data_IF_197814011522
#
_entry.id   IF_197814011522
#
_cell.length_a   1.000
_cell.length_b   1.000
_cell.length_c   1.000
_cell.angle_alpha   90.00
_cell.angle_beta   90.00
_cell.angle_gamma   90.00
#
_symmetry.space_group_name_H-M   'P 1'
#
loop_
_entity.id
_entity.type
_entity.pdbx_description
1 polymer ?
#
# COMPACT_ATOMS: atom_id res chain seq x y z
N UNK A 1 21.23 5.43 1.90
CA UNK A 1 20.95 3.61 0.61
C UNK A 1 20.30 4.35 -0.40
N UNK A 2 20.81 4.15 -2.04
CA UNK A 2 20.29 4.76 -3.44
C UNK A 2 19.71 3.45 -4.26
N UNK A 3 18.56 3.70 -4.64
CA UNK A 3 17.81 2.29 -4.71
C UNK A 3 17.04 2.25 -6.02
N UNK A 4 17.41 1.99 -7.25
CA UNK A 4 16.96 1.72 -8.55
C UNK A 4 16.14 0.99 -8.72
N UNK A 5 14.66 0.94 -8.56
CA UNK A 5 13.80 0.20 -9.44
C UNK A 5 13.50 0.88 -10.09
N UNK A 6 13.29 -0.72 -10.89
CA UNK A 6 12.89 -1.02 -12.39
C UNK A 6 11.23 -1.41 -12.07
N UNK A 7 10.11 -1.08 -12.90
CA UNK A 7 8.78 -1.72 -12.93
C UNK A 7 8.32 -1.20 -14.79
N UNK A 8 8.22 -3.22 -14.96
CA UNK A 8 7.27 -3.12 -16.55
C UNK A 8 6.39 -3.75 -16.21
N UNK A 9 5.34 -3.55 -17.21
CA UNK A 9 4.50 -4.55 -17.57
C UNK A 9 4.77 -5.15 -19.33
N UNK A 10 4.03 -6.44 -19.13
CA UNK A 10 4.62 -7.48 -20.07
C UNK A 10 3.24 -8.21 -20.49
N UNK A 11 2.98 -7.88 -22.11
CA UNK A 11 1.80 -8.21 -22.54
C UNK A 11 2.34 -9.62 -23.58
N UNK A 12 1.66 -9.78 -24.62
CA UNK A 12 2.20 -10.91 -25.61
C UNK A 12 3.27 -10.73 -26.32
N UNK A 13 4.46 -11.55 -25.62
CA UNK A 13 5.63 -11.32 -26.76
C UNK A 13 6.16 -12.11 -28.22
N UNK A 14 4.94 -12.64 -28.89
CA UNK A 14 5.18 -13.57 -29.70
C UNK A 14 5.51 -12.29 -31.33
N UNK A 15 4.53 -11.19 -30.43
CA UNK A 15 4.55 -10.04 -31.71
C UNK A 15 5.61 -9.34 -31.97
N UNK A 16 6.55 -9.31 -31.41
CA UNK A 16 7.89 -8.21 -30.99
C UNK A 16 8.43 -8.61 -31.43
N UNK A 17 9.00 -7.70 -32.47
CA UNK A 17 10.04 -7.75 -33.17
C UNK A 17 11.43 -6.88 -33.53
N UNK A 18 12.68 -7.08 -33.55
CA UNK A 18 14.26 -6.54 -33.13
C UNK A 18 14.23 -5.42 -33.92
N UNK A 19 14.54 -4.25 -32.85
CA UNK A 19 14.82 -3.19 -33.51
C UNK A 19 15.93 -1.94 -32.92
N UNK A 20 16.25 -1.07 -33.21
CA UNK A 20 17.48 -0.49 -32.55
C UNK A 20 16.51 0.69 -31.29
N UNK A 21 16.57 0.51 -30.15
CA UNK A 21 16.00 1.70 -29.14
C UNK A 21 17.08 3.11 -28.91
N UNK A 22 17.01 3.88 -28.74
CA UNK A 22 17.44 5.21 -28.38
C UNK A 22 17.37 5.33 -27.43
N UNK A 23 18.03 6.06 -26.05
CA UNK A 23 17.97 6.41 -24.86
C UNK A 23 19.19 6.87 -23.98
N UNK A 24 19.05 8.49 -24.05
CA UNK A 24 20.17 8.94 -23.03
C UNK A 24 21.59 9.08 -24.14
N UNK A 25 21.39 9.61 -25.30
CA UNK A 25 22.31 9.26 -26.03
C UNK A 25 22.96 7.53 -26.20
N UNK A 26 22.74 6.68 -25.86
CA UNK A 26 23.01 5.14 -26.31
C UNK A 26 21.80 4.53 -26.75
N UNK A 27 22.23 3.57 -27.68
CA UNK A 27 21.87 2.81 -28.68
C UNK A 27 22.02 1.33 -28.44
N UNK A 28 20.74 0.71 -28.57
CA UNK A 28 21.08 -0.56 -28.43
C UNK A 28 19.78 -1.41 -29.11
N UNK A 29 20.17 -2.71 -29.61
CA UNK A 29 19.22 -3.13 -30.73
C UNK A 29 18.61 -4.55 -29.43
N UNK A 30 17.02 -4.46 -29.59
CA UNK A 30 16.40 -5.15 -28.48
C UNK A 30 15.09 -5.54 -29.40
N UNK A 31 14.83 -6.53 -28.99
CA UNK A 31 12.66 -7.02 -29.09
C UNK A 31 12.01 -6.01 -27.97
N UNK A 32 12.16 -5.88 -26.89
CA UNK A 32 12.54 -4.79 -25.51
C UNK A 32 13.25 -3.34 -25.21
N UNK A 33 12.57 -2.27 -24.56
CA UNK A 33 13.45 -1.28 -23.75
C UNK A 33 14.42 -2.18 -23.04
N UNK A 34 14.19 -2.61 -22.13
CA UNK A 34 14.69 -3.12 -20.98
C UNK A 34 16.02 -3.37 -20.99
N UNK A 35 16.97 -4.00 -21.86
CA UNK A 35 18.73 -4.02 -22.01
C UNK A 35 19.28 -2.65 -22.20
N UNK A 36 18.86 -1.35 -22.77
CA UNK A 36 18.75 -0.56 -23.05
C UNK A 36 18.93 0.29 -21.27
N UNK A 37 17.69 0.41 -21.19
CA UNK A 37 17.59 1.07 -19.36
C UNK A 37 18.27 0.16 -18.46
N UNK A 38 18.83 -0.92 -18.67
CA UNK A 38 19.06 -1.25 -17.91
C UNK A 38 20.81 -1.36 -18.10
N UNK A 39 21.35 -1.21 -18.66
CA UNK A 39 22.74 -0.75 -19.34
C UNK A 39 23.26 0.71 -19.04
N UNK A 40 21.62 1.62 -18.78
CA UNK A 40 21.86 3.32 -18.58
C UNK A 40 21.83 3.37 -17.30
N UNK A 41 20.79 2.87 -16.71
CA UNK A 41 20.67 3.06 -15.18
C UNK A 41 21.11 2.50 -13.98
N UNK A 42 21.41 0.82 -14.32
CA UNK A 42 22.01 0.10 -13.66
C UNK A 42 20.75 -0.18 -12.79
N UNK A 43 19.91 -0.99 -12.70
CA UNK A 43 18.99 -1.44 -11.46
C UNK A 43 19.17 -2.01 -10.63
N UNK A 44 18.64 -2.15 -9.66
CA UNK A 44 19.32 -3.25 -7.91
C UNK A 44 18.27 -3.93 -8.19
N UNK A 45 17.05 -3.50 -8.84
CA UNK A 45 15.92 -4.73 -8.76
C UNK A 45 14.87 -4.53 -9.93
N UNK A 46 15.10 -5.50 -10.68
CA UNK A 46 13.50 -5.38 -11.86
C UNK A 46 12.43 -6.27 -11.43
N UNK A 47 11.02 -5.77 -11.95
CA UNK A 47 9.86 -6.22 -11.78
C UNK A 47 8.98 -6.08 -12.73
N UNK A 48 8.66 -7.90 -12.96
CA UNK A 48 7.72 -7.80 -14.12
C UNK A 48 6.71 -8.26 -14.14
N UNK A 49 5.32 -7.25 -14.69
CA UNK A 49 3.93 -8.10 -14.57
C UNK A 49 3.88 -8.30 -15.15
N UNK A 50 2.95 -8.85 -15.14
CA UNK A 50 2.45 -9.90 -16.23
C UNK A 50 0.53 -10.70 -15.76
N UNK A 51 0.05 -10.98 -16.84
CA UNK A 51 -1.05 -11.71 -16.48
C UNK A 51 -1.25 -12.99 -16.82
N UNK A 52 -1.85 -13.86 -16.09
CA UNK A 52 -2.00 -15.25 -16.17
C UNK A 52 -2.93 -15.85 -17.76
N UNK A 53 -3.37 -14.79 -18.23
CA UNK A 53 -3.52 -15.04 -20.12
C UNK A 53 -2.48 -15.43 -20.93
N UNK A 54 -0.99 -14.73 -20.28
CA UNK A 54 -0.05 -15.57 -21.03
C UNK A 54 0.01 -16.85 -21.36
N UNK A 55 -0.44 -17.34 -20.53
CA UNK A 55 -0.59 -19.16 -20.43
C UNK A 55 -0.90 -19.74 -22.01
N UNK A 56 -2.04 -19.16 -22.16
CA UNK A 56 -2.77 -19.41 -23.58
C UNK A 56 -1.85 -19.39 -24.90
N UNK A 57 -0.31 -19.13 -24.84
CA UNK A 57 0.42 -18.96 -26.03
C UNK A 57 1.32 -20.44 -25.54
N UNK A 58 0.97 -20.76 -24.58
CA UNK A 58 2.00 -22.41 -24.09
C UNK A 58 1.53 -23.27 -24.78
N UNK A 59 1.79 -24.10 -25.30
CA UNK A 59 1.00 -25.18 -26.00
C UNK A 59 1.20 -26.63 -25.27
N UNK A 60 1.82 -26.48 -23.87
CA UNK A 60 1.11 -27.05 -22.63
C UNK A 60 -0.40 -26.67 -21.85
N UNK A 61 -0.53 -25.29 -22.32
CA UNK A 61 -1.95 -24.73 -21.93
C UNK A 61 -3.00 -25.79 -21.26
N UNK A 62 -3.37 -26.74 -22.41
CA UNK A 62 -4.71 -27.60 -22.10
C UNK A 62 -3.96 -28.95 -21.20
N UNK A 63 -3.07 -29.10 -20.58
CA UNK A 63 -2.47 -30.33 -19.98
C UNK A 63 -2.54 -29.66 -18.28
N UNK A 64 -2.91 -28.36 -18.42
CA UNK A 64 -2.63 -27.75 -16.54
C UNK A 64 -3.99 -28.51 -15.96
N UNK A 65 -3.43 -28.32 -14.67
CA UNK A 65 -4.27 -29.76 -13.69
C UNK A 65 -4.75 -28.66 -12.87
N UNK A 66 -3.91 -27.49 -12.42
CA UNK A 66 -4.33 -26.65 -11.64
C UNK A 66 -4.27 -25.19 -11.70
N UNK A 67 -4.67 -24.18 -10.80
CA UNK A 67 -4.05 -22.37 -11.43
C UNK A 67 -2.55 -22.41 -11.56
N UNK A 68 -1.66 -23.07 -9.93
CA UNK A 68 -0.17 -22.82 -9.98
C UNK A 68 0.53 -23.11 -10.74
N UNK A 69 0.16 -24.47 -11.86
CA UNK A 69 0.90 -24.63 -12.92
C UNK A 69 0.81 -23.80 -14.35
N UNK A 70 -0.47 -22.90 -14.02
CA UNK A 70 -0.94 -21.83 -15.28
C UNK A 70 0.54 -21.04 -15.26
N UNK A 71 0.35 -20.58 -13.49
CA UNK A 71 1.45 -19.48 -13.23
C UNK A 71 2.54 -19.91 -13.45
N UNK A 72 3.01 -21.02 -13.57
CA UNK A 72 4.41 -21.50 -13.45
C UNK A 72 4.55 -21.14 -15.41
N UNK A 73 3.69 -21.37 -16.07
CA UNK A 73 3.96 -21.81 -17.28
C UNK A 73 4.02 -20.14 -18.19
N UNK A 74 3.75 -19.07 -17.15
CA UNK A 74 4.06 -18.15 -17.23
C UNK A 74 5.15 -17.35 -16.81
N UNK A 75 5.73 -17.90 -15.91
CA UNK A 75 6.85 -17.72 -15.20
C UNK A 75 8.37 -18.40 -16.35
N UNK A 76 8.17 -19.41 -16.41
CA UNK A 76 8.92 -20.37 -17.03
C UNK A 76 9.34 -19.52 -18.38
N UNK A 77 8.02 -19.33 -19.60
CA UNK A 77 8.02 -18.61 -20.15
C UNK A 77 8.98 -16.71 -20.45
N UNK A 78 8.48 -16.23 -19.38
CA UNK A 78 8.58 -14.73 -19.33
C UNK A 78 10.27 -15.43 -19.26
N UNK A 79 10.86 -16.19 -18.44
CA UNK A 79 12.52 -16.61 -18.19
C UNK A 79 12.98 -16.93 -19.45
N UNK A 80 12.64 -17.89 -20.17
CA UNK A 80 12.84 -18.76 -21.21
C UNK A 80 13.10 -17.63 -22.52
N UNK A 81 12.06 -16.65 -22.16
CA UNK A 81 12.28 -15.19 -23.37
C UNK A 81 13.45 -14.28 -23.09
N UNK A 82 14.02 -13.99 -21.88
CA UNK A 82 14.82 -13.31 -21.02
C UNK A 82 16.08 -13.59 -21.43
N UNK A 83 16.34 -15.22 -21.33
CA UNK A 83 17.44 -16.18 -21.71
C UNK A 83 17.81 -16.08 -23.12
N UNK A 84 16.68 -16.69 -23.92
CA UNK A 84 17.01 -17.20 -25.43
C UNK A 84 16.80 -16.53 -26.00
N UNK A 85 15.44 -15.51 -25.92
CA UNK A 85 15.04 -14.22 -26.95
C UNK A 85 16.21 -12.97 -26.97
N UNK A 86 16.40 -12.71 -25.58
CA UNK A 86 17.07 -11.20 -25.20
C UNK A 86 18.52 -11.55 -25.26
N UNK A 87 18.61 -12.62 -24.81
CA UNK A 87 20.61 -13.10 -24.75
C UNK A 87 20.57 -12.27 -23.26
N UNK A 88 20.03 -12.30 -22.12
CA UNK A 88 20.34 -11.09 -21.14
C UNK A 88 20.07 -11.79 -19.77
N UNK A 89 20.69 -13.16 -19.36
CA UNK A 89 20.94 -13.89 -18.32
C UNK A 89 21.47 -12.90 -17.23
N UNK A 90 22.01 -11.80 -16.96
CA UNK A 90 23.03 -11.01 -16.00
C UNK A 90 22.03 -10.47 -15.39
N UNK A 91 20.58 -10.35 -15.83
CA UNK A 91 19.32 -9.66 -14.89
C UNK A 91 18.73 -10.77 -13.44
N UNK A 92 18.56 -11.71 -13.95
CA UNK A 92 17.91 -12.86 -13.01
C UNK A 92 18.10 -12.67 -12.12
N UNK A 93 19.19 -12.24 -11.06
CA UNK A 93 19.55 -12.44 -9.53
C UNK A 93 18.48 -10.81 -9.17
N UNK A 94 18.10 -10.10 -9.66
CA UNK A 94 17.45 -8.85 -9.28
C UNK A 94 16.30 -8.86 -9.86
N UNK A 95 15.86 -10.08 -10.85
CA UNK A 95 14.39 -9.72 -11.48
C UNK A 95 13.70 -10.39 -10.61
N UNK A 96 12.25 -10.17 -10.44
CA UNK A 96 11.20 -10.75 -9.99
C UNK A 96 9.95 -10.42 -11.12
N UNK A 97 9.58 -11.85 -11.18
CA UNK A 97 7.63 -11.71 -12.09
C UNK A 97 6.93 -11.93 -10.92
N UNK A 98 5.71 -11.01 -11.64
CA UNK A 98 4.75 -11.15 -10.74
C UNK A 98 3.43 -11.41 -11.89
N UNK A 99 3.11 -12.52 -11.74
CA UNK A 99 1.61 -12.84 -12.78
C UNK A 99 0.65 -12.71 -11.82
N UNK A 100 0.01 -12.20 -12.49
CA UNK A 100 -1.42 -11.19 -12.01
C UNK A 100 -2.72 -11.72 -13.01
N UNK A 101 -4.04 -11.68 -12.58
CA UNK A 101 -5.34 -11.95 -12.70
C UNK A 101 -5.89 -10.98 -14.05
N UNK A 102 -5.74 -11.69 -15.15
CA UNK A 102 -6.65 -11.57 -16.21
C UNK A 102 -8.32 -11.44 -16.32
N UNK A 103 -9.21 -11.05 -17.27
CA UNK A 103 -10.20 -11.58 -17.79
C UNK A 103 -10.36 -11.34 -19.69
N UNK A 104 -11.17 -12.38 -19.66
CA UNK A 104 -11.18 -12.29 -21.36
C UNK A 104 -11.18 -14.10 -21.63
N UNK A 105 -10.98 -13.76 -23.00
CA UNK A 105 -10.93 -14.99 -23.89
C UNK A 105 -9.81 -15.10 -24.63
N UNK A 106 -9.24 -16.17 -24.72
CA UNK A 106 -7.70 -15.74 -25.43
C UNK A 106 -6.95 -17.41 -25.94
N UNK A 107 -8.42 -18.02 -26.51
CA UNK A 107 -8.79 -19.09 -27.79
C UNK A 107 -8.33 -20.42 -26.87
N UNK A 108 -7.48 -21.13 -26.52
CA UNK A 108 -7.55 -22.06 -25.61
C UNK A 108 -7.73 -21.78 -23.92
N UNK A 109 -7.69 -20.79 -23.62
CA UNK A 109 -8.24 -20.23 -22.37
C UNK A 109 -8.78 -19.00 -21.77
N UNK A 110 -9.94 -19.73 -21.39
CA UNK A 110 -10.86 -18.38 -20.87
C UNK A 110 -10.74 -18.55 -19.47
N UNK A 111 -10.84 -16.96 -18.95
CA UNK A 111 -10.70 -16.23 -17.52
C UNK A 111 -11.82 -15.76 -17.47
N UNK A 112 -12.92 -16.24 -16.54
CA UNK A 112 -13.70 -15.24 -15.87
C UNK A 112 -13.69 -14.72 -14.48
N UNK A 113 -14.08 -13.48 -14.18
CA UNK A 113 -13.39 -13.08 -12.93
C UNK A 113 -13.59 -11.50 -13.07
N UNK A 114 -13.22 -11.16 -12.00
CA UNK A 114 -13.17 -9.38 -12.07
C UNK A 114 -11.95 -9.03 -12.22
N UNK A 115 -11.87 -7.46 -13.20
CA UNK A 115 -10.43 -6.76 -14.13
C UNK A 115 -9.99 -6.72 -12.46
N UNK A 116 -10.39 -5.71 -11.73
CA UNK A 116 -9.80 -5.47 -10.36
C UNK A 116 -9.20 -6.19 -9.88
N UNK A 117 -9.39 -7.76 -9.94
CA UNK A 117 -8.54 -8.44 -8.89
C UNK A 117 -7.34 -8.19 -9.15
N UNK A 118 -6.99 -8.03 -11.24
CA UNK A 118 -5.15 -7.37 -10.97
C UNK A 118 -4.76 -6.78 -10.25
N UNK A 119 -5.67 -5.31 -9.90
CA UNK A 119 -5.40 -3.99 -9.40
C UNK A 119 -4.75 -4.29 -8.05
N UNK A 120 -5.83 -5.06 -7.18
CA UNK A 120 -5.26 -5.56 -5.68
C UNK A 120 -4.31 -6.13 -5.32
N UNK A 121 -4.07 -7.47 -6.24
CA UNK A 121 -3.56 -8.38 -6.30
C UNK A 121 -1.77 -7.86 -6.44
N UNK A 122 -1.59 -7.11 -7.42
CA UNK A 122 -0.46 -6.16 -7.97
C UNK A 122 -0.03 -5.45 -6.58
N UNK A 123 -1.11 -5.02 -5.84
CA UNK A 123 -0.72 -4.02 -5.18
C UNK A 123 -0.15 -4.16 -3.86
N UNK A 124 -0.89 -6.09 -3.63
CA UNK A 124 -0.11 -6.80 -2.19
C UNK A 124 1.02 -6.87 -2.45
N UNK A 125 1.14 -7.74 -3.67
CA UNK A 125 2.68 -8.28 -4.12
C UNK A 125 3.56 -7.28 -4.52
N UNK A 126 3.50 -5.86 -4.49
CA UNK A 126 4.76 -4.69 -4.58
C UNK A 126 4.47 -4.25 -3.11
N UNK A 127 3.54 -4.05 -2.66
CA UNK A 127 3.86 -3.69 -1.23
C UNK A 127 4.50 -4.08 -0.23
N UNK A 128 4.44 -5.76 -0.24
CA UNK A 128 5.61 -6.75 0.48
C UNK A 128 7.36 -6.68 -0.47
N UNK A 129 6.80 -6.69 -1.95
CA UNK A 129 8.03 -6.40 -2.44
C UNK A 129 8.93 -5.31 -2.07
N UNK A 130 8.70 -3.91 -1.83
CA UNK A 130 8.92 -2.87 -1.52
C UNK A 130 8.97 -3.31 -0.26
N UNK A 131 8.28 -3.37 0.73
CA UNK A 131 8.78 -3.80 2.06
C UNK A 131 9.84 -3.79 2.67
N UNK A 132 9.66 -5.62 1.80
CA UNK A 132 10.95 -6.21 2.13
C UNK A 132 12.60 -5.60 2.06
N UNK A 133 12.52 -4.94 0.96
CA UNK A 133 13.81 -4.34 0.02
C UNK A 133 14.02 -3.24 1.29
N UNK A 134 13.55 -2.73 1.55
CA UNK A 134 13.52 -1.56 2.80
C UNK A 134 14.38 -1.97 4.06
N UNK A 135 13.41 -3.42 3.90
CA UNK A 135 13.64 -4.18 5.98
C UNK A 135 14.94 -4.73 5.36
N UNK A 136 16.10 -4.83 4.46
CA UNK A 136 17.40 -5.99 4.51
C UNK A 136 18.41 -4.32 4.93
N UNK A 137 17.52 -3.31 5.20
CA UNK A 137 18.26 -2.19 5.67
C UNK A 137 18.60 -1.94 7.38
N UNK A 138 19.69 -1.94 7.75
CA UNK A 138 19.67 -2.02 9.30
C UNK A 138 19.37 -0.75 10.24
N UNK A 139 19.59 0.74 8.77
CA UNK A 139 19.51 2.00 9.43
C UNK A 139 18.50 2.62 8.40
N UNK A 140 16.95 3.02 8.92
CA UNK A 140 16.29 3.22 7.89
C UNK A 140 16.33 5.27 8.57
N UNK A 141 17.54 5.45 7.78
CA UNK A 141 18.31 7.40 7.42
C UNK A 141 17.11 7.47 6.00
N UNK A 142 16.73 9.06 6.69
CA UNK A 142 16.22 10.04 6.10
C UNK A 142 16.52 10.31 4.92
N UNK A 143 17.73 10.16 4.62
CA UNK A 143 18.77 10.73 2.68
C UNK A 143 18.92 10.05 2.35
N UNK A 144 17.68 8.44 2.07
CA UNK A 144 17.66 7.16 1.24
C UNK A 144 17.59 7.80 0.11
N UNK A 145 17.81 7.88 -0.92
CA UNK A 145 16.92 7.97 -2.03
C UNK A 145 16.41 6.44 -3.10
N UNK A 146 14.89 6.91 -3.46
CA UNK A 146 14.54 5.81 -4.23
C UNK A 146 14.15 6.10 -5.68
N UNK A 147 14.73 5.55 -6.40
CA UNK A 147 14.28 5.90 -8.04
C UNK A 147 13.35 5.18 -8.55
N UNK A 148 12.51 5.07 -8.96
CA UNK A 148 11.57 4.06 -9.71
C UNK A 148 11.70 4.32 -10.94
N UNK A 149 11.87 3.81 -12.25
CA UNK A 149 11.34 3.93 -13.29
C UNK A 149 9.83 2.97 -13.57
N UNK A 150 9.98 3.77 -14.59
CA UNK A 150 7.84 2.60 -14.63
C UNK A 150 7.82 2.96 -16.46
N UNK A 151 8.32 1.79 -16.94
CA UNK A 151 7.92 1.09 -18.12
C UNK A 151 6.81 0.59 -18.96
N UNK A 152 5.86 1.70 -19.39
CA UNK A 152 4.70 1.64 -20.52
C UNK A 152 4.41 0.98 -21.15
N UNK A 153 5.68 0.79 -21.78
CA UNK A 153 6.16 0.64 -23.76
C UNK A 153 5.28 -0.78 -23.87
N UNK A 154 5.49 -1.63 -23.18
CA UNK A 154 5.20 -3.24 -23.59
C UNK A 154 3.13 -3.58 -22.97
N UNK A 155 3.24 -2.51 -21.59
CA UNK A 155 1.82 -3.09 -21.74
C UNK A 155 0.79 -2.94 -22.01
N UNK A 156 0.11 -3.97 -22.16
CA UNK A 156 -1.53 -4.06 -22.50
C UNK A 156 -2.74 -3.44 -21.73
N UNK A 157 -3.76 -2.72 -22.47
CA UNK A 157 -5.24 -2.14 -22.26
C UNK A 157 -5.08 -1.77 -20.05
N UNK A 158 -5.65 -2.38 -19.20
CA UNK A 158 -5.34 -1.56 -18.03
C UNK A 158 -3.90 -1.85 -17.22
N UNK A 159 -3.13 -2.60 -17.86
CA UNK A 159 -2.14 -2.72 -16.73
C UNK A 159 -1.06 -1.61 -17.06
N UNK A 160 -0.81 -1.21 -17.74
CA UNK A 160 0.06 0.35 -17.49
C UNK A 160 -0.18 1.17 -16.52
N UNK A 161 -2.04 1.80 -16.68
CA UNK A 161 -2.79 2.56 -15.91
C UNK A 161 -2.30 1.83 -14.57
N UNK A 162 -3.08 0.87 -14.24
CA UNK A 162 -3.13 0.02 -12.67
C UNK A 162 -1.72 0.08 -12.12
N UNK A 163 -0.57 -0.66 -13.10
CA UNK A 163 0.72 -0.22 -12.16
C UNK A 163 1.29 0.61 -11.90
N UNK A 164 1.39 1.80 -12.76
CA UNK A 164 1.36 3.25 -12.54
C UNK A 164 0.98 3.53 -11.24
N UNK A 165 -0.88 3.33 -11.20
CA UNK A 165 -1.04 3.89 -10.09
C UNK A 165 -0.64 3.12 -8.59
N UNK A 166 -0.48 2.16 -9.00
CA UNK A 166 -0.11 0.88 -7.44
C UNK A 166 1.35 1.36 -7.35
N UNK A 167 1.85 1.85 -7.96
CA UNK A 167 3.68 2.39 -7.73
C UNK A 167 3.41 3.27 -7.04
N UNK A 168 2.69 4.20 -7.69
CA UNK A 168 2.60 5.69 -7.20
C UNK A 168 1.75 5.74 -5.88
N UNK A 169 0.87 5.16 -5.75
CA UNK A 169 -0.01 5.16 -4.43
C UNK A 169 1.10 4.03 -2.80
N UNK A 170 2.21 3.11 -3.37
CA UNK A 170 3.13 2.51 -2.66
C UNK A 170 3.79 3.43 -2.04
N UNK A 171 4.41 4.12 -3.21
CA UNK A 171 5.24 5.29 -2.72
C UNK A 171 4.63 6.48 -1.95
N UNK A 172 3.92 7.08 -2.62
CA UNK A 172 3.49 8.04 -1.26
C UNK A 172 2.87 7.56 0.02
N UNK A 173 2.93 6.08 0.14
CA UNK A 173 3.01 6.00 1.71
C UNK A 173 4.84 5.67 1.79
N UNK A 174 5.30 5.54 1.72
CA UNK A 174 6.91 5.54 1.77
C UNK A 174 7.54 7.16 1.92
N UNK A 175 6.77 7.77 1.17
CA UNK A 175 7.30 9.70 1.46
C UNK A 175 7.03 10.29 2.62
N UNK A 176 6.64 9.59 3.76
CA UNK A 176 5.57 9.41 5.21
C UNK A 176 7.24 9.51 5.70
N UNK A 177 8.17 9.12 5.17
CA UNK A 177 9.66 8.36 5.86
C UNK A 177 10.57 8.71 5.15
N UNK A 178 10.94 8.56 3.59
CA UNK A 178 11.61 9.22 2.93
C UNK A 178 11.80 10.19 2.20
N UNK A 179 12.73 11.11 2.08
CA UNK A 179 12.42 12.68 1.38
C UNK A 179 12.78 12.21 -0.09
N UNK A 180 13.67 11.72 -0.38
CA UNK A 180 13.87 11.74 -2.35
C UNK A 180 13.60 10.51 -2.41
N UNK A 181 12.19 10.43 -3.02
CA UNK A 181 11.49 9.44 -3.42
C UNK A 181 11.01 10.23 -4.75
N UNK A 182 11.85 9.54 -6.19
CA UNK A 182 11.54 9.61 -7.47
C UNK A 182 11.08 9.04 -8.84
N UNK A 183 9.76 9.50 -9.05
CA UNK A 183 9.20 8.55 -10.24
C UNK A 183 9.64 8.87 -12.01
N UNK A 184 10.29 8.50 -12.45
CA UNK A 184 10.85 8.59 -13.84
C UNK A 184 9.63 7.33 -15.02
N UNK A 185 8.40 8.11 -15.48
CA UNK A 185 8.09 7.33 -16.48
C UNK A 185 8.33 6.98 -17.54
N UNK A 186 8.55 6.17 -18.37
CA UNK A 186 9.37 5.75 -19.84
C UNK A 186 8.42 5.30 -20.88
N UNK A 187 8.33 5.78 -21.84
CA UNK A 187 7.57 4.86 -22.86
C UNK A 187 8.19 5.08 -23.96
N UNK A 188 8.36 4.17 -25.18
CA UNK A 188 9.15 3.89 -26.42
C UNK A 188 8.05 4.63 -27.60
N UNK A 189 8.66 4.84 -28.50
CA UNK A 189 7.64 5.47 -29.80
C UNK A 189 7.13 4.53 -30.26
N UNK A 190 6.17 4.83 -30.60
CA UNK A 190 5.11 3.44 -31.32
C UNK A 190 5.83 3.02 -32.55
N UNK A 191 5.62 1.76 -32.25
CA UNK A 191 6.62 0.43 -33.49
C UNK A 191 5.13 0.86 -34.43
N UNK A 192 4.39 0.44 -34.26
CA UNK A 192 2.94 0.22 -35.17
C UNK A 192 2.88 1.18 -35.99
N UNK A 193 2.30 1.22 -37.19
CA UNK A 193 2.22 2.87 -38.26
C UNK A 193 2.81 3.58 -38.78
N UNK A 194 4.13 3.34 -38.51
CA UNK A 194 5.60 3.58 -38.79
C UNK A 194 6.19 2.72 -40.18
N UNK A 195 6.50 3.60 -41.35
CA UNK A 195 6.70 3.05 -42.47
C UNK A 195 8.61 2.65 -42.12
N UNK A 196 8.67 1.26 -42.24
CA UNK A 196 9.90 1.01 -41.82
C UNK A 196 11.37 1.99 -40.17
N UNK A 197 10.32 1.39 -39.27
CA UNK A 197 11.09 2.16 -38.09
C UNK A 197 12.48 1.51 -37.89
N UNK A 198 13.24 2.63 -38.39
CA UNK A 198 14.74 1.61 -38.04
C UNK A 198 14.91 1.87 -36.58
N UNK A 199 14.75 2.85 -35.70
CA UNK A 199 15.12 3.35 -34.62
C UNK A 199 13.64 3.65 -33.43
N UNK A 200 13.67 3.07 -32.55
CA UNK A 200 12.45 3.83 -31.53
C UNK A 200 13.27 4.71 -30.31
N UNK A 201 12.70 6.05 -29.93
CA UNK A 201 13.54 6.61 -28.77
C UNK A 201 12.99 6.14 -27.78
N UNK A 202 13.35 6.17 -26.40
CA UNK A 202 12.34 5.17 -25.28
C UNK A 202 12.56 7.15 -24.70
N UNK A 203 11.41 7.72 -24.38
CA UNK A 203 11.02 9.49 -23.91
C UNK A 203 10.83 9.08 -22.10
N UNK A 204 11.25 9.71 -21.45
CA UNK A 204 11.07 10.40 -20.49
C UNK A 204 9.63 10.88 -20.21
N UNK A 205 8.62 10.27 -20.09
CA UNK A 205 6.96 11.02 -20.36
C UNK A 205 6.70 11.89 -19.30
N UNK A 206 7.26 11.70 -17.95
CA UNK A 206 7.29 11.94 -16.23
C UNK A 206 7.94 11.94 -15.87
N UNK A 207 8.57 12.58 -15.19
CA UNK A 207 9.80 13.01 -13.80
C UNK A 207 9.23 13.69 -12.72
N UNK A 208 8.80 12.76 -11.64
CA UNK A 208 8.24 13.92 -10.60
C UNK A 208 8.73 13.19 -8.91
N UNK A 209 8.82 14.29 -8.29
CA UNK A 209 9.19 13.52 -7.00
C UNK A 209 7.72 12.97 -6.14
N UNK A 210 7.94 12.35 -5.11
CA UNK A 210 6.76 11.82 -4.73
C UNK A 210 6.55 12.67 -3.20
N UNK A 211 5.12 13.00 -2.71
CA UNK A 211 4.72 13.99 -1.58
C UNK A 211 4.06 12.69 -1.36
N UNK A 212 3.82 12.71 0.31
CA UNK A 212 4.00 11.63 1.43
C UNK A 212 2.37 11.52 1.32
N UNK A 213 1.69 10.73 1.00
CA UNK A 213 0.18 10.59 0.94
C UNK A 213 -0.25 8.92 1.21
N UNK A 214 -1.61 9.26 2.55
CA UNK A 214 -2.50 8.16 2.45
C UNK A 214 -3.63 8.36 2.43
N UNK A 215 -3.99 7.34 1.58
CA UNK A 215 -5.67 7.60 1.12
C UNK A 215 -6.35 6.40 1.46
N UNK A 216 -7.28 6.01 1.87
CA UNK A 216 -8.27 5.02 2.57
C UNK A 216 -9.79 4.99 1.68
N UNK A 217 -10.23 3.89 1.70
CA UNK A 217 -11.58 3.74 1.15
C UNK A 217 -12.13 3.25 2.27
N UNK A 218 -13.27 3.83 2.91
CA UNK A 218 -13.97 3.60 4.07
C UNK A 218 -15.32 2.92 2.94
N UNK A 219 -15.89 1.93 2.84
CA UNK A 219 -16.72 0.87 2.63
C UNK A 219 -17.73 1.13 3.73
N UNK A 220 -19.23 1.55 3.41
CA UNK A 220 -19.91 1.16 4.24
C UNK A 220 -19.79 -0.38 5.28
N UNK A 221 -19.44 -1.61 4.40
CA UNK A 221 -19.30 -2.64 4.81
C UNK A 221 -17.60 -2.96 4.96
N UNK A 222 -17.53 -2.46 6.36
CA UNK A 222 -16.12 -2.62 7.12
C UNK A 222 -15.28 -3.93 7.12
N UNK A 223 -15.93 -4.76 6.74
CA UNK A 223 -15.68 -5.91 7.23
C UNK A 223 -15.59 -7.14 5.72
N UNK A 224 -15.69 -6.67 4.43
CA UNK A 224 -16.03 -7.40 3.17
C UNK A 224 -14.65 -7.35 2.19
N UNK A 225 -13.66 -8.24 2.79
CA UNK A 225 -12.38 -8.14 1.56
C UNK A 225 -12.77 -9.70 0.23
N UNK A 226 -13.35 -9.85 0.35
CA UNK A 226 -13.96 -10.77 -0.27
C UNK A 226 -15.28 -10.29 -1.37
N UNK A 227 -15.48 -10.20 -2.52
CA UNK A 227 -16.99 -9.95 -3.00
C UNK A 227 -16.86 -11.40 -4.04
N UNK A 228 -18.13 -12.04 -3.65
CA UNK A 228 -18.56 -12.84 -4.62
C UNK A 228 -19.09 -12.67 -5.98
N UNK A 229 -18.44 -13.49 -6.94
CA UNK A 229 -18.68 -12.91 -8.74
C UNK A 229 -19.88 -13.16 -9.10
N UNK A 230 -20.42 -12.19 -9.54
CA UNK A 230 -21.73 -11.34 -9.84
C UNK A 230 -22.75 -12.54 -10.89
N UNK A 231 -21.59 -13.65 -11.78
CA UNK A 231 -22.04 -14.22 -12.65
C UNK A 231 -22.27 -15.66 -12.13
N UNK A 232 -22.26 -16.17 -10.74
CA UNK A 232 -22.08 -17.40 -10.58
C UNK A 232 -24.07 -17.67 -10.24
N UNK A 233 -24.10 -18.65 -10.64
CA UNK A 233 -25.74 -18.86 -10.28
C UNK A 233 -26.11 -19.05 -9.05
N UNK A 234 -27.49 -19.17 -8.23
CA UNK A 234 -27.74 -18.67 -6.69
C UNK A 234 -27.69 -19.52 -5.91
N UNK A 235 -27.29 -20.96 -6.04
CA UNK A 235 -27.36 -21.90 -5.41
C UNK A 235 -25.61 -21.65 -4.89
N UNK A 236 -24.64 -21.30 -5.94
CA UNK A 236 -23.52 -21.32 -5.64
C UNK A 236 -22.34 -19.98 -5.29
N UNK A 237 -23.63 -19.16 -5.50
CA UNK A 237 -23.30 -17.78 -4.49
C UNK A 237 -24.09 -17.56 -3.02
N UNK A 238 -25.01 -18.49 -2.50
CA UNK A 238 -25.32 -18.86 -1.11
C UNK A 238 -24.15 -19.74 -0.37
N UNK A 239 -23.62 -20.95 -0.92
CA UNK A 239 -22.92 -21.75 -1.38
C UNK A 239 -22.01 -20.63 -0.38
N UNK A 240 -21.01 -20.28 -1.02
CA UNK A 240 -19.73 -18.94 -1.25
C UNK A 240 -20.02 -17.99 -0.02
N UNK A 241 -21.07 -17.25 -0.06
CA UNK A 241 -21.81 -16.10 0.69
C UNK A 241 -21.32 -16.57 2.36
N UNK A 242 -22.03 -18.49 2.43
CA UNK A 242 -21.86 -18.17 3.57
C UNK A 242 -20.36 -18.38 4.60
N UNK A 243 -19.71 -19.33 3.63
CA UNK A 243 -17.86 -19.60 3.86
C UNK A 243 -17.28 -18.12 4.23
N UNK A 244 -17.59 -17.36 3.05
CA UNK A 244 -16.94 -15.85 3.38
C UNK A 244 -17.98 -14.71 4.40
N UNK A 245 -18.63 -14.84 4.49
CA UNK A 245 -19.31 -14.23 6.22
C UNK A 245 -18.49 -14.98 7.47
N UNK A 246 -18.34 -16.23 7.48
CA UNK A 246 -17.69 -16.78 8.40
C UNK A 246 -16.25 -16.36 8.86
N UNK A 247 -15.37 -16.15 7.43
CA UNK A 247 -14.54 -15.97 7.45
C UNK A 247 -14.18 -14.47 7.69
N UNK A 248 -14.52 -13.65 6.99
CA UNK A 248 -15.12 -12.38 7.82
C UNK A 248 -15.36 -11.49 8.54
N UNK A 249 -16.32 -11.92 9.55
CA UNK A 249 -16.78 -12.17 10.89
C UNK A 249 -15.45 -12.40 11.70
N UNK A 250 -14.37 -13.33 11.81
CA UNK A 250 -13.54 -13.70 12.51
C UNK A 250 -12.58 -12.53 12.28
N UNK A 251 -12.60 -11.73 11.42
CA UNK A 251 -11.22 -10.47 11.52
C UNK A 251 -12.07 -9.14 11.63
N UNK A 252 -12.74 -8.93 11.50
CA UNK A 252 -13.70 -7.40 11.72
C UNK A 252 -12.99 -6.42 12.39
N UNK A 253 -12.67 -6.96 13.48
CA UNK A 253 -12.02 -5.95 14.57
C UNK A 253 -10.37 -5.75 13.93
N UNK A 254 -9.21 -6.36 13.46
CA UNK A 254 -8.36 -6.36 12.78
C UNK A 254 -8.92 -4.74 11.38
N UNK A 255 -9.74 -5.10 10.85
CA UNK A 255 -10.39 -4.31 9.62
C UNK A 255 -10.64 -2.87 10.36
N UNK A 256 -11.43 -2.68 11.26
CA UNK A 256 -11.91 -1.16 11.86
C UNK A 256 -10.30 -0.81 12.37
N UNK A 257 -9.54 -1.30 13.32
CA UNK A 257 -8.04 -0.74 13.54
C UNK A 257 -7.57 -0.69 12.56
N UNK A 258 -7.20 -1.25 11.32
CA UNK A 258 -6.52 -0.39 10.42
C UNK A 258 -7.17 0.59 9.41
N UNK A 259 -8.85 0.53 9.50
CA UNK A 259 -9.17 1.80 8.74
C UNK A 259 -9.17 3.42 9.58
N UNK A 260 -9.06 2.83 11.03
CA UNK A 260 -9.09 3.80 12.26
C UNK A 260 -6.98 4.15 11.73
N UNK A 261 -6.34 3.38 12.01
CA UNK A 261 -5.21 3.94 11.94
C UNK A 261 -5.08 4.66 10.45
N UNK A 262 -5.34 4.17 8.94
CA UNK A 262 -5.29 4.96 8.42
C UNK A 262 -5.76 6.42 7.90
N UNK A 263 -7.19 6.73 8.78
CA UNK A 263 -7.61 7.27 9.09
C UNK A 263 -6.63 8.91 9.91
N UNK A 264 -6.33 8.21 10.90
CA UNK A 264 -5.20 8.76 11.86
C UNK A 264 -4.28 9.55 11.05
N UNK A 265 -3.43 8.74 9.97
CA UNK A 265 -2.60 9.15 8.86
C UNK A 265 -2.88 10.70 7.84
N UNK A 266 -4.61 9.85 7.28
CA UNK A 266 -5.32 11.01 6.66
C UNK A 266 -5.27 12.29 6.95
N UNK A 267 -5.58 12.33 8.85
CA UNK A 267 -6.28 13.44 9.60
C UNK A 267 -4.64 14.16 10.23
N UNK A 268 -3.50 13.46 10.25
CA UNK A 268 -2.44 13.55 10.69
C UNK A 268 -2.55 14.09 12.59
N UNK A 269 -2.34 12.70 13.10
CA UNK A 269 -3.26 12.70 14.28
C UNK A 269 -1.98 11.84 14.89
N UNK A 270 -1.00 12.20 15.66
CA UNK A 270 -0.06 11.85 15.68
C UNK A 270 -0.41 10.46 16.89
N UNK A 271 -1.02 10.91 18.09
CA UNK A 271 -1.64 10.12 19.21
C UNK A 271 -2.40 9.15 18.63
N UNK A 272 -3.36 9.14 17.89
CA UNK A 272 -4.22 8.29 17.02
C UNK A 272 -3.26 7.56 16.20
N UNK A 273 -2.43 8.01 15.46
CA UNK A 273 -1.28 7.06 15.02
C UNK A 273 -0.77 5.81 15.52
N UNK A 274 -0.65 5.74 16.62
CA UNK A 274 0.05 5.28 17.95
C UNK A 274 -1.19 3.90 18.48
N UNK A 275 -2.04 5.14 19.05
CA UNK A 275 -3.36 4.10 19.15
C UNK A 275 -4.20 3.15 18.55
N UNK A 276 -4.14 3.13 17.06
CA UNK A 276 -4.52 2.54 16.26
C UNK A 276 -3.36 1.83 15.45
N UNK A 277 -2.16 1.84 15.91
CA UNK A 277 -1.35 1.04 15.63
C UNK A 277 -1.50 -0.47 15.18
N UNK A 278 -2.08 -1.32 14.25
CA UNK A 278 -2.12 -2.57 14.07
C UNK A 278 -0.77 -3.15 13.92
N UNK A 279 -0.56 -4.35 14.24
CA UNK A 279 0.74 -5.18 14.50
C UNK A 279 0.92 -5.53 13.19
N UNK A 280 2.14 -5.76 11.95
CA UNK A 280 2.37 -5.49 10.93
C UNK A 280 2.46 -7.27 10.60
N UNK A 281 2.52 -8.12 11.46
CA UNK A 281 2.42 -9.34 11.51
C UNK A 281 1.22 -9.98 11.16
N UNK A 282 0.12 -9.17 12.42
CA UNK A 282 -1.20 -9.75 12.19
C UNK A 282 -1.39 -9.09 10.72
N UNK A 283 -1.60 -8.08 10.00
CA UNK A 283 -1.94 -8.20 9.00
C UNK A 283 -1.47 -8.41 7.72
N UNK A 284 -0.05 -9.10 8.05
CA UNK A 284 -0.06 -10.31 6.62
C UNK A 284 -0.49 -11.11 6.88
N UNK A 285 -0.46 -11.89 7.78
CA UNK A 285 -1.23 -13.19 8.58
C UNK A 285 -2.51 -13.04 7.81
N UNK A 286 -3.34 -11.64 8.13
CA UNK A 286 -4.73 -11.89 7.09
C UNK A 286 -4.58 -11.84 5.85
N UNK A 287 -3.87 -10.79 5.64
CA UNK A 287 -3.96 -10.76 3.90
C UNK A 287 -3.30 -11.82 3.27
N UNK A 288 -2.80 -12.76 3.94
CA UNK A 288 -1.92 -14.19 3.26
C UNK A 288 -3.79 -15.19 3.02
N UNK A 289 -4.38 -15.04 4.45
CA UNK A 289 -5.12 -15.96 4.38
C UNK A 289 -6.88 -15.36 3.54
N UNK A 290 -6.54 -13.78 3.22
CA UNK A 290 -7.34 -13.77 2.33
C UNK A 290 -7.27 -13.90 0.93
N UNK A 291 -6.16 -14.08 0.65
CA UNK A 291 -5.52 -14.95 -0.79
C UNK A 291 -5.45 -16.03 -0.95
N UNK A 292 -5.39 -16.91 0.15
CA UNK A 292 -5.65 -18.52 0.40
C UNK A 292 -7.24 -18.64 -0.06
N UNK A 293 -7.92 -17.82 0.54
CA UNK A 293 -9.38 -18.05 0.34
C UNK A 293 -9.60 -17.87 -0.87
N UNK A 294 -9.16 -16.99 -1.64
CA UNK A 294 -9.48 -16.08 -2.94
C UNK A 294 -8.78 -17.16 -4.36
N UNK A 295 -7.80 -17.66 -3.56
CA UNK A 295 -7.05 -19.22 -4.86
C UNK A 295 -8.06 -20.17 -4.35
N UNK A 296 -8.25 -20.43 -3.26
CA UNK A 296 -9.53 -21.50 -3.11
C UNK A 296 -10.58 -21.87 -3.76
N UNK A 297 -10.90 -20.47 -4.39
CA UNK A 297 -12.50 -20.09 -4.88
C UNK A 297 -11.56 -19.68 -6.51
N UNK A 298 -10.96 -20.38 -6.69
CA UNK A 298 -10.68 -20.58 -8.57
C UNK A 298 -10.91 -21.87 -8.69
N UNK A 299 -11.50 -21.82 -9.89
CA UNK A 299 -11.86 -23.21 -10.54
C UNK A 299 -11.46 -23.32 -12.07
N UNK A 300 -11.10 -24.50 -12.33
CA UNK A 300 -10.52 -24.74 -13.73
C UNK A 300 -11.52 -25.73 -14.38
N UNK A 301 -12.40 -25.78 -15.12
CA UNK A 301 -13.16 -26.77 -16.24
C UNK A 301 -12.45 -26.91 -17.53
N UNK A 302 -12.85 -28.06 -17.98
CA UNK A 302 -12.19 -28.13 -19.22
C UNK A 302 -12.98 -28.83 -20.06
N UNK A 303 -13.01 -28.85 -21.43
CA UNK A 303 -13.29 -29.12 -22.09
C UNK A 303 -12.26 -29.75 -23.48
N UNK A 304 -12.84 -30.65 -24.25
CA UNK A 304 -11.45 -30.98 -25.88
C UNK A 304 -10.57 -29.96 -26.17
N UNK A 305 -10.65 -28.49 -26.32
CA UNK A 305 -10.24 -27.72 -26.81
C UNK A 305 -10.19 -26.47 -25.97
N UNK A 306 -10.62 -26.51 -24.99
CA UNK A 306 -10.44 -25.31 -24.38
C UNK A 306 -10.03 -25.48 -22.32
N UNK A 307 -9.53 -24.30 -21.98
CA UNK A 307 -9.68 -24.51 -20.28
C UNK A 307 -11.03 -23.41 -20.01
N UNK A 308 -11.49 -23.27 -19.14
CA UNK A 308 -12.16 -21.77 -18.42
C UNK A 308 -11.49 -21.95 -16.93
N UNK A 309 -10.47 -21.02 -16.97
CA UNK A 309 -10.85 -20.88 -15.63
C UNK A 309 -11.72 -19.74 -14.84
N UNK A 310 -12.37 -19.96 -13.73
CA UNK A 310 -13.58 -19.15 -12.80
C UNK A 310 -12.96 -18.46 -11.43
N UNK A 311 -12.65 -17.55 -11.54
CA UNK A 311 -12.64 -16.80 -10.23
C UNK A 311 -13.86 -16.48 -9.23
N UNK A 312 -13.92 -17.31 -8.29
CA UNK A 312 -15.46 -17.08 -7.77
C UNK A 312 -15.48 -16.62 -6.92
N UNK A 313 -14.56 -15.46 -6.03
CA UNK A 313 -14.42 -14.98 -5.40
C UNK A 313 -13.80 -13.44 -6.13
N UNK A 314 -13.74 -12.01 -5.76
CA UNK A 314 -13.16 -10.90 -6.49
C UNK A 314 -12.36 -10.19 -4.96
N UNK A 315 -11.29 -9.84 -5.32
CA UNK A 315 -10.58 -8.50 -4.47
C UNK A 315 -11.17 -6.92 -4.03
N UNK A 316 -11.29 -6.75 -3.43
CA UNK A 316 -11.49 -5.32 -3.25
C UNK A 316 -10.30 -4.26 -2.22
N UNK A 317 -10.83 -3.43 -2.70
CA UNK A 317 -10.07 -1.98 -1.74
C UNK A 317 -9.65 -2.46 -0.02
N UNK A 318 -10.51 -3.33 0.65
CA UNK A 318 -9.81 -3.80 2.17
C UNK A 318 -8.28 -4.62 1.59
N UNK A 319 -8.28 -5.01 0.90
CA UNK A 319 -6.57 -5.71 0.39
C UNK A 319 -5.75 -4.22 0.18
N UNK A 320 -5.98 -3.08 -0.34
CA UNK A 320 -5.42 -1.94 -0.38
C UNK A 320 -4.94 -1.49 0.71
N UNK A 321 -6.31 -1.24 1.29
CA UNK A 321 -6.31 -0.48 2.76
C UNK A 321 -5.21 -1.59 3.87
N UNK A 322 -5.34 -2.86 3.97
CA UNK A 322 -4.55 -3.73 4.80
C UNK A 322 -2.85 -3.42 3.86
N UNK A 323 -2.41 -3.60 2.93
CA UNK A 323 -1.17 -2.81 2.07
C UNK A 323 -0.65 -2.42 2.53
N UNK A 324 -1.34 -0.71 2.74
CA UNK A 324 -1.15 0.58 3.27
C UNK A 324 -0.35 0.58 4.65
N UNK A 325 -1.67 -0.20 5.44
CA UNK A 325 -1.20 -0.28 6.92
C UNK A 325 -0.10 -1.48 7.05
N UNK A 326 0.07 -2.32 6.75
CA UNK A 326 1.34 -3.18 6.70
C UNK A 326 2.96 -2.51 6.47
N UNK A 327 2.58 -1.57 5.32
CA UNK A 327 3.92 -1.00 4.98
C UNK A 327 3.98 -0.25 6.32
N UNK A 328 3.20 0.76 6.70
CA UNK A 328 2.94 1.97 7.78
C UNK A 328 3.65 1.18 9.23
N UNK A 329 2.61 0.12 9.49
CA UNK A 329 3.13 -0.93 10.50
C UNK A 329 4.14 -1.03 10.81
N UNK A 330 4.88 -2.00 10.21
CA UNK A 330 6.10 -2.26 9.64
C UNK A 330 7.43 -1.44 9.76
N UNK A 331 7.37 -0.28 9.33
CA UNK A 331 8.51 1.04 9.43
C UNK A 331 8.31 1.43 10.60
N UNK A 332 6.66 1.81 11.23
CA UNK A 332 6.84 2.35 12.71
C UNK A 332 7.31 1.28 13.65
N UNK A 333 7.26 0.09 13.49
CA UNK A 333 7.61 -0.61 14.53
C UNK A 333 8.93 -0.82 14.73
N UNK A 334 9.79 -0.94 13.13
CA UNK A 334 11.56 -0.87 13.07
C UNK A 334 11.91 0.45 13.66
N UNK A 335 11.22 1.79 13.77
CA UNK A 335 11.56 3.25 14.40
C UNK A 335 11.15 2.79 15.77
N UNK A 336 11.05 1.57 16.48
CA UNK A 336 10.70 1.69 18.10
C UNK A 336 9.17 2.35 18.13
N UNK A 337 8.28 2.64 17.64
CA UNK A 337 6.63 2.88 17.93
C UNK A 337 6.00 1.80 17.88
N UNK A 338 5.10 1.71 18.80
CA UNK A 338 4.49 0.52 19.10
C UNK A 338 3.22 1.19 20.11
N UNK A 339 2.36 0.33 19.62
CA UNK A 339 0.47 0.52 20.26
C UNK A 339 0.75 -0.10 21.91
N UNK A 340 1.50 0.79 22.66
CA UNK A 340 1.58 0.36 24.27
C UNK A 340 0.28 0.85 24.96
N UNK A 341 -0.25 0.54 25.73
CA UNK A 341 -1.15 0.70 26.51
C UNK A 341 -0.99 2.14 27.11
N UNK A 342 0.27 2.76 27.75
CA UNK A 342 1.10 4.33 27.90
C UNK A 342 1.47 4.57 26.94
N UNK A 343 0.93 5.64 26.09
CA UNK A 343 1.82 6.25 24.82
C UNK A 343 2.63 7.39 25.69
N UNK A 344 3.63 7.55 25.62
CA UNK A 344 4.54 8.63 26.40
C UNK A 344 4.42 10.12 25.15
N UNK A 345 4.07 11.24 25.36
CA UNK A 345 4.32 12.46 25.01
C UNK A 345 5.63 12.52 24.12
N UNK A 346 6.44 11.78 24.72
CA UNK A 346 8.00 11.88 23.36
C UNK A 346 7.49 11.21 22.59
N UNK A 347 6.99 9.77 22.12
CA UNK A 347 6.86 9.11 21.46
C UNK A 347 5.93 9.91 20.31
N UNK A 348 4.51 10.39 21.00
CA UNK A 348 3.62 11.24 20.04
C UNK A 348 5.03 12.57 18.99
N UNK A 349 5.85 12.94 19.83
CA UNK A 349 6.59 14.27 19.13
C UNK A 349 7.34 13.09 17.92
N UNK A 350 7.88 12.36 18.84
CA UNK A 350 8.97 11.26 17.45
C UNK A 350 8.13 11.37 16.31
N UNK A 351 7.09 10.98 16.43
CA UNK A 351 5.56 10.59 15.52
C UNK A 351 5.79 11.77 14.74
N UNK A 352 4.84 12.75 15.56
CA UNK A 352 5.09 14.30 14.24
C UNK A 352 6.17 15.11 13.73
N UNK A 353 7.44 14.48 14.48
CA UNK A 353 8.78 14.88 13.90
C UNK A 353 8.85 14.36 12.78
N UNK A 354 9.16 13.15 12.57
CA UNK A 354 9.43 11.96 11.17
C UNK A 354 8.44 12.04 10.11
N UNK A 355 6.98 11.94 10.76
CA UNK A 355 5.53 11.75 9.78
C UNK A 355 5.54 12.97 9.16
N UNK A 356 5.22 13.80 9.94
CA UNK A 356 4.38 15.30 9.50
C UNK A 356 5.57 16.21 8.94
N UNK A 357 6.54 15.85 9.28
CA UNK A 357 7.77 16.81 8.78
C UNK A 357 7.17 17.96 7.52
N UNK A 358 7.01 17.47 6.66
CA UNK A 358 6.23 17.89 5.08
C UNK A 358 5.09 18.78 5.37
N UNK A 359 4.73 18.46 6.26
CA UNK A 359 3.26 19.25 6.93
C UNK A 359 3.03 19.99 8.12
N UNK A 360 3.66 21.18 7.30
CA UNK A 360 4.25 22.19 8.19
C UNK A 360 3.05 22.76 9.77
N UNK A 361 1.46 22.74 9.05
CA UNK A 361 0.54 23.39 9.15
C UNK A 361 0.30 22.62 10.58
N UNK A 362 0.11 21.02 10.19
CA UNK A 362 -0.22 20.03 10.74
C UNK A 362 0.72 19.75 11.95
N UNK A 363 1.90 19.72 11.36
CA UNK A 363 2.53 19.73 12.51
C UNK A 363 3.09 20.48 13.51
N UNK A 364 2.88 22.20 13.30
CA UNK A 364 3.13 22.74 14.11
C UNK A 364 2.04 22.98 15.30
N UNK A 365 0.45 22.58 14.34
CA UNK A 365 -0.62 22.47 15.57
C UNK A 365 -0.59 21.32 16.43
N UNK A 366 -0.24 20.05 16.37
CA UNK A 366 0.72 19.29 17.31
C UNK A 366 1.97 19.97 18.37
N UNK A 367 2.35 20.39 17.28
CA UNK A 367 3.91 20.90 18.54
C UNK A 367 3.19 22.07 19.61
N UNK A 368 1.85 22.56 19.12
CA UNK A 368 1.38 23.91 19.98
C UNK A 368 0.72 23.12 21.32
N UNK A 369 0.02 21.68 20.90
CA UNK A 369 -0.84 20.88 22.06
C UNK A 369 -0.10 20.30 23.13
N UNK A 370 1.14 20.07 22.11
CA UNK A 370 2.26 19.40 23.18
C UNK A 370 2.91 19.80 24.32
N UNK A 371 3.47 21.26 23.43
CA UNK A 371 3.79 22.03 24.08
C UNK A 371 2.39 23.03 25.48
N UNK A 372 1.56 23.04 25.55
CA UNK A 372 0.57 23.34 26.07
C UNK A 372 0.45 22.69 27.54
N UNK A 373 0.77 21.45 27.21
CA UNK A 373 1.13 20.64 28.03
C UNK A 373 2.40 20.13 29.28
N UNK A 374 3.26 20.64 28.91
CA UNK A 374 4.57 20.15 28.93
C UNK A 374 4.75 21.08 30.03
N UNK A 375 4.26 22.65 29.40
CA UNK A 375 5.58 24.34 30.00
C UNK A 375 5.37 24.00 31.83
N UNK A 376 6.23 24.50 32.26
CA UNK A 376 6.34 24.65 33.69
C UNK A 376 6.42 25.96 34.19
N UNK A 377 6.24 26.67 33.29
CA UNK A 377 6.20 28.27 34.15
C UNK A 377 4.96 28.55 33.53
N UNK A 378 4.30 28.13 32.41
CA UNK A 378 2.64 28.43 31.71
C UNK A 378 1.92 27.11 31.59
N UNK A 379 2.52 26.05 32.00
CA UNK A 379 1.76 24.99 31.46
C UNK A 379 1.18 23.79 32.40
N UNK A 380 0.13 23.03 31.80
CA UNK A 380 -0.63 22.38 32.69
C UNK A 380 0.19 21.21 33.67
N UNK A 381 1.67 20.95 33.66
CA UNK A 381 2.40 19.98 33.85
C UNK A 381 2.41 19.60 35.69
N UNK A 382 2.28 20.51 36.28
CA UNK A 382 2.29 20.80 37.36
C UNK A 382 0.58 20.11 38.46
N UNK A 383 -0.36 20.48 37.68
CA UNK A 383 -1.64 19.64 37.92
C UNK A 383 -2.03 18.17 37.36
N UNK A 384 -0.79 17.61 36.73
CA UNK A 384 -0.98 15.76 35.94
C UNK A 384 -0.34 14.91 37.21
N UNK A 385 -1.46 14.17 37.91
CA UNK A 385 -1.06 13.58 38.85
C UNK A 385 -0.61 12.04 37.97
N UNK A 386 -0.51 11.07 39.46
CA UNK A 386 0.09 9.92 39.15
C UNK A 386 -1.15 9.21 38.05
N UNK A 387 -2.33 9.74 38.47
CA UNK A 387 -3.48 8.62 38.23
C UNK A 387 -3.85 9.55 36.43
N UNK A 388 -4.80 8.61 35.92
CA UNK A 388 -5.45 9.44 34.44
C UNK A 388 -6.08 10.22 35.03
N UNK A 389 -6.68 11.36 34.92
CA UNK A 389 -7.26 12.43 34.60
C UNK A 389 -7.39 13.06 33.54
N UNK A 390 -8.91 13.24 33.13
CA UNK A 390 -9.84 14.47 31.93
C UNK A 390 -8.55 15.22 31.55
N UNK A 391 -8.25 15.16 30.50
CA UNK A 391 -7.17 16.59 29.72
C UNK A 391 -8.30 17.82 30.31
N UNK A 392 -9.50 18.23 30.36
CA UNK A 392 -10.42 19.10 30.88
C UNK A 392 -10.32 19.40 32.04
N UNK A 393 -10.05 18.42 33.25
CA UNK A 393 -10.20 18.39 34.30
C UNK A 393 -8.87 19.02 35.25
N UNK A 394 -7.69 18.47 34.37
CA UNK A 394 -6.64 19.45 34.36
C UNK A 394 -6.42 20.51 34.14
N UNK A 395 -7.02 21.18 32.55
CA UNK A 395 -7.65 22.18 32.33
C UNK A 395 -7.73 23.58 33.21
N UNK A 396 -8.92 22.73 34.02
CA UNK A 396 -9.64 23.44 34.56
C UNK A 396 -9.47 23.77 36.11
N UNK A 397 -8.32 22.82 36.34
CA UNK A 397 -7.43 23.22 37.77
C UNK A 397 -6.59 24.13 37.39
N UNK A 398 -6.05 24.01 36.29
CA UNK A 398 -5.21 25.14 35.75
C UNK A 398 -5.82 26.86 35.50
N UNK A 399 -7.15 26.39 34.80
CA UNK A 399 -7.77 27.52 34.81
C UNK A 399 -8.07 28.48 36.09
N UNK A 400 -8.50 27.63 37.40
CA UNK A 400 -8.65 28.19 38.17
C UNK A 400 -8.06 28.96 38.97
N UNK A 401 -6.90 27.74 39.06
CA UNK A 401 -5.48 28.73 40.15
C UNK A 401 -5.43 30.16 39.20
N UNK A 402 -4.93 30.61 38.05
CA UNK A 402 -5.22 31.52 37.51
C UNK A 402 -6.42 32.43 36.90
N UNK A 403 -7.43 32.45 37.96
CA UNK A 403 -8.50 33.31 37.59
C UNK A 403 -9.21 33.23 36.43
N UNK A 404 -8.98 32.23 35.82
CA UNK A 404 -10.02 32.27 34.38
C UNK A 404 -11.13 31.42 34.54
N UNK A 405 -12.21 31.68 33.22
CA UNK A 405 -13.18 30.92 33.76
C UNK A 405 -13.25 29.24 33.24
N UNK A 406 -13.98 28.51 33.72
CA UNK A 406 -13.98 27.03 33.62
C UNK A 406 -14.32 26.83 32.44
N UNK A 407 -13.76 25.63 31.46
CA UNK A 407 -14.32 25.22 30.37
C UNK A 407 -15.52 24.42 31.16
N UNK A 408 -16.45 24.17 29.56
CA UNK A 408 -17.89 23.40 30.06
C UNK A 408 -17.23 21.71 29.83
N UNK A 409 -17.26 21.37 30.49
CA UNK A 409 -16.82 19.43 30.20
C UNK A 409 -18.46 19.39 29.70
N UNK A 410 -18.00 19.39 27.99
CA UNK A 410 -19.07 18.75 27.55
C UNK A 410 -19.20 17.54 26.25
N UNK A 411 -19.79 17.54 25.35
CA UNK A 411 -19.95 16.61 24.34
C UNK A 411 -18.47 17.22 23.13
N UNK A 412 -17.44 16.06 22.68
CA UNK A 412 -16.45 16.61 22.09
C UNK A 412 -17.01 17.02 20.61
N UNK A 413 -16.18 17.77 19.42
CA UNK A 413 -17.01 18.03 18.18
C UNK A 413 -15.92 18.24 17.67
N UNK A 414 -16.73 17.45 15.85
CA UNK A 414 -15.55 17.03 15.33
C UNK A 414 -14.45 17.85 14.49
N UNK A 415 -15.04 19.78 14.93
CA UNK A 415 -14.24 21.09 14.20
C UNK A 415 -13.28 20.61 15.65
N UNK A 416 -13.55 20.90 16.13
CA UNK A 416 -12.32 20.49 17.74
C UNK A 416 -11.52 19.76 17.94
N UNK A 417 -12.28 18.26 17.74
CA UNK A 417 -11.11 17.69 17.40
C UNK A 417 -10.25 17.80 16.42
N UNK A 418 -10.52 17.71 15.34
CA UNK A 418 -9.34 18.01 14.19
C UNK A 418 -8.72 19.26 14.26
N UNK A 419 -9.42 20.92 14.61
CA UNK A 419 -8.40 22.10 15.20
C UNK A 419 -7.65 21.76 16.13
N UNK A 420 -7.43 20.81 17.34
CA UNK A 420 -6.40 20.49 18.20
C UNK A 420 -5.70 19.31 17.83
N UNK A 421 -5.73 18.72 16.49
CA UNK A 421 -4.79 17.48 16.31
C UNK A 421 -5.32 16.38 16.79
N UNK A 422 -6.55 16.18 17.56
CA UNK A 422 -6.96 14.93 18.18
C UNK A 422 -6.63 15.58 19.53
N UNK A 423 -6.10 16.39 19.85
CA UNK A 423 -5.93 16.50 21.75
C UNK A 423 -7.13 17.02 22.12
N UNK A 424 -8.25 17.15 21.61
CA UNK A 424 -9.75 17.67 22.32
C UNK A 424 -9.47 17.82 23.59
N UNK A 425 -10.11 18.34 24.83
CA UNK A 425 -10.13 18.50 26.30
C UNK A 425 -10.64 17.31 27.24
N UNK A 426 -11.88 16.81 26.14
CA UNK A 426 -12.63 15.81 26.70
C UNK A 426 -12.10 14.83 25.91
N UNK A 427 -11.32 14.27 24.54
CA UNK A 427 -10.91 13.19 23.80
C UNK A 427 -9.62 12.29 24.57
N UNK A 428 -9.02 13.16 25.11
CA UNK A 428 -7.35 12.58 25.95
C UNK A 428 -7.34 12.54 27.38
N UNK A 429 -6.83 11.21 27.64
CA UNK A 429 -6.45 11.63 29.05
C UNK A 429 -4.64 11.95 29.62
N UNK A 430 -4.70 12.02 30.82
CA UNK A 430 -3.02 12.52 30.74
C UNK A 430 -2.90 11.49 32.25
N UNK A 431 -1.69 11.08 32.69
CA UNK A 431 -0.90 10.97 33.76
C UNK A 431 0.82 11.58 33.75
N UNK A 432 1.32 11.27 34.49
CA UNK A 432 2.77 11.77 35.06
C UNK A 432 3.31 10.82 35.88
N UNK A 433 4.52 10.34 35.32
CA UNK A 433 5.24 9.49 36.21
C UNK A 433 6.85 9.79 36.62
N UNK A 434 7.17 10.83 37.22
CA UNK A 434 8.28 11.38 37.65
C UNK A 434 8.78 12.75 36.63
N UNK A 435 9.41 12.06 35.41
CA UNK A 435 9.43 13.17 33.94
C UNK A 435 8.40 12.84 33.47
N UNK A 436 8.46 11.39 32.79
CA UNK A 436 7.09 11.51 31.98
C UNK A 436 6.00 11.67 31.59
N UNK A 437 5.47 11.81 30.71
CA UNK A 437 3.59 12.20 31.10
C UNK A 437 3.34 11.42 30.35
N UNK A 438 2.26 10.95 30.33
CA UNK A 438 1.56 9.78 29.48
C UNK A 438 0.37 10.11 28.80
N UNK A 439 -0.28 9.91 27.98
CA UNK A 439 -1.24 10.32 26.87
C UNK A 439 -2.12 9.00 26.48
N UNK A 440 -3.51 8.90 26.55
CA UNK A 440 -4.03 8.07 26.26
C UNK A 440 -5.87 8.36 25.57
N UNK A 441 -6.01 8.40 24.41
CA UNK A 441 -7.03 7.87 24.23
C UNK A 441 -8.33 8.27 25.76
N UNK A 442 -9.51 8.68 25.58
CA UNK A 442 -10.46 8.73 26.02
C UNK A 442 -11.42 7.65 25.75
N UNK A 443 -11.28 7.04 26.23
CA UNK A 443 -12.47 5.31 26.28
C UNK A 443 -14.05 5.97 26.17
N UNK A 444 -14.34 6.52 26.92
CA UNK A 444 -15.77 7.40 27.07
C UNK A 444 -16.42 7.70 25.98
N UNK A 445 -15.24 8.62 24.88
CA UNK A 445 -15.69 9.17 23.85
C UNK A 445 -15.28 8.29 22.54
N UNK A 446 -14.58 6.60 22.92
CA UNK A 446 -13.86 6.36 21.91
C UNK A 446 -14.83 5.99 20.52
N UNK A 447 -15.77 5.43 20.50
CA UNK A 447 -17.26 5.74 19.61
C UNK A 447 -17.37 6.69 18.55
N UNK A 448 -17.29 7.72 19.19
CA UNK A 448 -17.84 9.09 19.02
C UNK A 448 -16.29 9.56 17.98
N UNK A 449 -15.13 9.44 18.52
CA UNK A 449 -13.94 9.00 17.44
C UNK A 449 -13.64 8.68 16.77
N UNK A 450 -14.32 7.69 16.77
CA UNK A 450 -14.40 6.31 15.49
C UNK A 450 -14.99 6.77 14.33
N UNK A 451 -16.67 7.53 14.77
CA UNK A 451 -17.48 8.03 14.24
C UNK A 451 -16.57 9.32 13.40
N UNK A 452 -15.89 10.36 14.13
CA UNK A 452 -14.93 11.37 13.33
C UNK A 452 -13.68 10.70 12.40
N UNK A 453 -13.29 9.38 12.61
CA UNK A 453 -12.08 9.35 11.75
C UNK A 453 -13.03 8.50 10.82
N UNK A 454 -13.88 7.86 10.45
CA UNK A 454 -14.00 6.70 9.47
C UNK A 454 -15.77 7.28 8.93
N UNK A 455 -16.26 8.69 9.41
CA UNK A 455 -17.45 9.40 8.62
C UNK A 455 -17.25 9.56 7.83
#
# INVERSE_FOLDING_TARGET
MNMKIYVMTWGNSAGWKEIQYKYNGKTFKSKIALPLLEESENFDKIIILSTDSLAAENNKVLSVQNYSQLLSLVEEKIRDYIINELNFEKIMNKMQVIVSFATGDYGELKIQGKGTDFYYHIFYELSKLFAQMLLNDNDLKNDHEIKVIIDITHGINYMPVNMYTIVRLILNVFGFFFKNIKINVVNSDPFIGRVNPDCLNINIIEETFIIPRVYFVNDKDLSRSLIVFKDLDNERKRTIGIKKYRFENSEKELYKKTLLFLASFYHKLPLHVIHYLPKAESIMELTRKIFEEFFNFISLSKSDNKIVLTRELSLNNHVENLSKAFILSLILDKMGIKNDSEIKISDVEKVNDHLFREFQIEKNRTDVELDNIRKEDKGKIDFITNDYETYIEIENKYRKKNGLNKLNSGEIRDRNFFAHAGFEYNSIKLRKEGSNIFIKVNEDYEDKIVKFLIS
#
